data_IF_009291957397
#
_entry.id   IF_009291957397
#
_cell.length_a   1.000
_cell.length_b   1.000
_cell.length_c   1.000
_cell.angle_alpha   90.00
_cell.angle_beta   90.00
_cell.angle_gamma   90.00
#
_symmetry.space_group_name_H-M   'P 1'
#
loop_
_entity.id
_entity.type
_entity.pdbx_description
1 polymer ?
#
# COMPACT_ATOMS: atom_id res chain seq x y z
N UNK A 1 -10.39 -7.88 -28.49
CA UNK A 1 -10.78 -6.77 -28.88
C UNK A 1 -10.32 -5.45 -28.79
N UNK A 2 -10.75 -4.76 -29.84
CA UNK A 2 -10.20 -3.07 -29.37
C UNK A 2 -11.32 -2.65 -29.71
N UNK A 3 -11.34 -1.76 -28.92
CA UNK A 3 -12.79 -0.56 -28.58
C UNK A 3 -12.20 0.62 -28.41
N UNK A 4 -12.62 1.86 -29.27
CA UNK A 4 -12.45 2.95 -29.33
C UNK A 4 -13.85 4.08 -28.85
N UNK A 5 -12.98 4.93 -28.26
CA UNK A 5 -14.44 5.38 -27.01
C UNK A 5 -13.56 6.92 -27.84
N UNK A 6 -14.43 7.74 -28.99
CA UNK A 6 -14.18 9.29 -29.66
C UNK A 6 -14.48 10.34 -28.54
N UNK A 7 -13.62 10.66 -27.99
CA UNK A 7 -14.18 12.49 -26.81
C UNK A 7 -13.80 12.99 -27.95
N UNK A 8 -15.56 13.68 -27.73
CA UNK A 8 -15.60 15.16 -28.87
C UNK A 8 -16.28 16.43 -28.45
N UNK A 9 -15.73 17.60 -27.98
CA UNK A 9 -15.97 18.89 -27.65
C UNK A 9 -15.07 19.90 -27.72
N UNK A 10 -15.01 20.98 -27.84
CA UNK A 10 -14.21 22.23 -27.78
C UNK A 10 -13.55 22.57 -26.24
N UNK A 11 -12.30 21.63 -26.02
CA UNK A 11 -12.02 21.69 -24.75
C UNK A 11 -11.56 20.51 -24.46
N UNK A 12 -12.01 19.66 -25.26
CA UNK A 12 -11.42 17.88 -24.58
C UNK A 12 -10.33 17.80 -24.31
N UNK A 13 -10.09 17.04 -22.74
CA UNK A 13 -8.68 17.17 -22.63
C UNK A 13 -8.23 15.82 -21.81
N UNK A 14 -7.63 15.50 -21.27
CA UNK A 14 -7.18 14.08 -20.19
C UNK A 14 -8.77 13.77 -18.95
N UNK A 15 -8.99 15.06 -18.93
CA UNK A 15 -9.94 14.92 -17.46
C UNK A 15 -11.02 14.04 -18.61
N UNK A 16 -11.65 14.62 -19.30
CA UNK A 16 -12.74 13.70 -19.88
C UNK A 16 -12.04 12.71 -20.76
N UNK A 17 -10.88 12.02 -20.66
CA UNK A 17 -10.51 11.09 -20.92
C UNK A 17 -10.43 10.08 -19.45
N UNK A 18 -10.05 10.61 -18.56
CA UNK A 18 -10.01 9.93 -17.10
C UNK A 18 -11.39 9.43 -16.50
N UNK A 19 -12.49 10.66 -17.09
CA UNK A 19 -13.83 10.26 -16.98
C UNK A 19 -14.69 9.26 -17.98
N UNK A 20 -14.00 8.81 -19.18
CA UNK A 20 -14.62 7.91 -19.70
C UNK A 20 -13.94 6.75 -19.76
N UNK A 21 -12.82 6.60 -19.24
CA UNK A 21 -12.36 5.62 -18.63
C UNK A 21 -12.72 5.37 -17.56
N UNK A 22 -13.20 5.89 -16.19
CA UNK A 22 -13.43 6.04 -15.20
C UNK A 22 -15.59 5.18 -15.53
N UNK A 23 -16.13 5.81 -16.15
CA UNK A 23 -17.15 5.43 -16.90
C UNK A 23 -17.17 3.88 -17.20
N UNK A 24 -16.06 3.48 -18.36
CA UNK A 24 -15.82 2.20 -18.86
C UNK A 24 -15.57 1.51 -17.63
N UNK A 25 -15.09 1.37 -16.33
CA UNK A 25 -14.74 0.78 -15.25
C UNK A 25 -15.81 0.26 -14.60
N UNK A 26 -16.84 1.30 -14.40
CA UNK A 26 -18.07 1.12 -13.39
C UNK A 26 -19.18 0.26 -14.46
N UNK A 27 -19.52 0.72 -15.33
CA UNK A 27 -20.43 0.11 -16.70
C UNK A 27 -19.88 -1.48 -17.15
N UNK A 28 -18.69 -1.33 -17.65
CA UNK A 28 -17.93 -2.60 -18.31
C UNK A 28 -17.20 -3.74 -17.28
N UNK A 29 -16.39 -3.11 -16.53
CA UNK A 29 -15.07 -3.17 -16.04
C UNK A 29 -15.18 -4.08 -14.97
N UNK A 30 -17.06 -4.44 -14.31
CA UNK A 30 -16.97 -4.41 -12.80
C UNK A 30 -16.52 -4.14 -12.09
N UNK A 31 -16.26 -2.83 -11.77
CA UNK A 31 -16.02 -2.37 -10.79
C UNK A 31 -16.83 -1.44 -9.53
N UNK A 32 -16.70 -1.87 -8.85
CA UNK A 32 -18.13 -1.37 -7.55
C UNK A 32 -17.30 -0.36 -6.76
N UNK A 33 -18.20 1.23 -6.76
CA UNK A 33 -18.26 2.49 -5.63
C UNK A 33 -17.86 2.03 -4.69
N UNK A 34 -17.32 1.98 -4.23
CA UNK A 34 -16.78 1.50 -2.53
C UNK A 34 -16.33 2.67 -1.59
N UNK A 35 -15.89 3.84 -2.23
CA UNK A 35 -15.30 5.46 -1.95
C UNK A 35 -16.99 5.47 -1.45
N UNK A 36 -16.56 6.25 0.27
CA UNK A 36 -17.66 6.52 1.10
C UNK A 36 -17.69 8.01 1.01
N UNK A 37 -19.14 9.01 1.28
CA UNK A 37 -18.70 10.14 1.98
C UNK A 37 -18.12 10.49 3.35
N UNK A 38 -17.11 10.39 3.52
CA UNK A 38 -16.32 11.41 4.87
C UNK A 38 -15.76 10.32 5.23
N UNK A 39 -15.20 9.02 3.87
CA UNK A 39 -14.62 8.27 4.45
C UNK A 39 -12.85 8.44 3.87
N UNK A 40 -12.07 9.21 4.90
CA UNK A 40 -10.18 9.76 4.71
C UNK A 40 -10.08 9.13 5.71
N UNK A 41 -9.87 7.99 6.29
CA UNK A 41 -8.73 7.40 7.31
C UNK A 41 -7.20 7.42 7.04
N UNK A 42 -6.60 7.80 8.01
CA UNK A 42 -4.73 7.82 7.94
C UNK A 42 -4.37 6.24 8.08
N UNK A 43 -3.76 6.10 6.97
CA UNK A 43 -3.70 5.06 6.50
C UNK A 43 -2.05 4.80 7.19
N UNK A 44 -1.76 3.41 8.32
CA UNK A 44 -0.70 3.11 8.90
C UNK A 44 -0.28 2.03 8.61
N UNK A 45 1.21 1.78 8.18
CA UNK A 45 1.90 0.34 7.60
C UNK A 45 2.79 0.29 9.17
N UNK A 46 2.18 -0.91 9.50
CA UNK A 46 3.02 -2.03 11.00
C UNK A 46 3.41 -2.95 10.21
N UNK A 47 5.04 -3.05 10.70
CA UNK A 47 5.55 -4.57 10.57
C UNK A 47 6.04 -4.86 11.74
N UNK A 48 5.70 -6.28 11.97
CA UNK A 48 5.66 -7.46 13.11
C UNK A 48 7.54 -7.66 13.33
N UNK A 49 7.64 -8.40 12.61
CA UNK A 49 8.83 -8.64 12.62
C UNK A 49 9.84 -9.54 11.50
N UNK A 50 10.99 -9.37 11.48
CA UNK A 50 12.04 -10.02 10.56
C UNK A 50 12.71 -11.31 10.81
N UNK A 51 13.23 -11.97 9.76
CA UNK A 51 15.00 -12.68 10.40
C UNK A 51 16.02 -11.84 10.14
N UNK A 52 16.54 -11.67 11.07
CA UNK A 52 17.88 -10.78 11.62
C UNK A 52 19.06 -12.02 11.64
N UNK A 53 20.06 -11.68 11.09
CA UNK A 53 21.31 -12.72 11.56
C UNK A 53 21.65 -11.95 12.94
N UNK A 54 22.09 -12.62 14.12
CA UNK A 54 22.36 -12.72 15.44
C UNK A 54 23.51 -13.59 15.54
N UNK A 55 24.62 -12.94 16.62
CA UNK A 55 25.72 -13.80 16.84
C UNK A 55 25.10 -14.54 17.93
N UNK A 56 26.03 -16.06 17.82
CA UNK A 56 24.84 -16.98 18.97
C UNK A 56 26.43 -18.46 18.79
N UNK A 57 27.08 -18.11 20.37
CA UNK A 57 28.28 -18.82 20.32
C UNK A 57 29.95 -18.12 19.30
N UNK A 58 29.30 -16.90 18.95
CA UNK A 58 30.30 -16.90 17.68
C UNK A 58 29.92 -16.92 16.17
N UNK A 59 28.83 -17.55 16.29
CA UNK A 59 28.72 -18.12 15.28
C UNK A 59 27.30 -17.50 14.63
N UNK A 60 26.94 -16.93 13.57
CA UNK A 60 25.97 -15.89 12.84
C UNK A 60 24.85 -16.54 12.90
N UNK A 61 23.87 -16.68 13.11
CA UNK A 61 22.11 -17.81 13.15
C UNK A 61 21.35 -16.84 13.23
N UNK A 62 20.15 -17.16 12.11
CA UNK A 62 19.22 -16.15 11.72
C UNK A 62 18.24 -16.46 12.94
N UNK A 63 17.54 -15.73 13.64
CA UNK A 63 16.73 -15.21 14.56
C UNK A 63 15.58 -14.61 14.44
N UNK A 64 14.15 -14.83 14.47
CA UNK A 64 13.17 -14.04 14.44
C UNK A 64 13.35 -12.71 15.47
N UNK A 65 13.20 -11.62 14.88
CA UNK A 65 13.28 -10.44 15.69
C UNK A 65 12.17 -9.29 15.33
N UNK A 66 11.80 -9.33 16.74
CA UNK A 66 10.23 -8.60 16.47
C UNK A 66 10.48 -6.79 16.06
N UNK A 67 9.93 -6.60 15.47
CA UNK A 67 10.06 -4.58 14.92
C UNK A 67 8.86 -4.06 15.63
N UNK A 68 7.83 -4.76 15.52
CA UNK A 68 6.85 -3.87 16.82
C UNK A 68 5.85 -5.18 16.76
N UNK A 69 5.80 -5.49 18.33
CA UNK A 69 4.84 -6.66 18.69
C UNK A 69 3.49 -5.67 18.40
N UNK A 70 1.94 -7.06 19.17
CA UNK A 70 0.76 -6.79 19.03
C UNK A 70 0.85 -5.35 19.91
N UNK A 71 1.33 -5.51 21.43
CA UNK A 71 1.03 -4.57 22.38
C UNK A 71 1.55 -3.26 22.37
N UNK A 72 3.24 -3.00 21.23
CA UNK A 72 3.67 -1.91 20.57
C UNK A 72 2.98 -1.04 19.90
N UNK A 73 2.23 -2.33 18.89
CA UNK A 73 1.37 -1.88 17.67
C UNK A 73 -0.07 -1.37 18.31
N UNK A 74 -0.58 -1.58 19.11
CA UNK A 74 -1.47 -1.11 19.89
C UNK A 74 -1.04 0.47 20.71
N UNK A 75 0.33 0.43 21.17
CA UNK A 75 0.99 1.52 22.08
C UNK A 75 0.94 3.10 20.77
N UNK A 76 1.44 2.30 19.59
CA UNK A 76 1.81 3.50 18.62
C UNK A 76 0.54 3.85 18.03
N UNK A 77 -0.45 3.11 18.04
CA UNK A 77 -1.76 3.49 17.64
C UNK A 77 -2.79 4.14 18.39
N UNK A 78 -2.50 3.94 19.90
CA UNK A 78 -2.81 4.91 20.83
C UNK A 78 -2.70 5.85 20.93
N UNK A 79 -1.05 5.94 21.10
CA UNK A 79 -0.50 7.46 20.65
C UNK A 79 -0.83 8.51 19.89
N UNK A 80 -1.49 8.06 18.65
CA UNK A 80 -1.90 8.52 17.31
C UNK A 80 -3.75 9.32 17.49
N UNK A 81 -3.95 8.28 18.59
CA UNK A 81 -5.60 8.62 18.54
C UNK A 81 -5.86 9.53 19.71
N UNK A 82 -4.78 9.53 20.61
CA UNK A 82 -4.84 10.60 22.19
C UNK A 82 -4.24 11.93 21.28
N UNK A 83 -3.42 11.65 20.20
CA UNK A 83 -3.30 13.10 19.50
C UNK A 83 -4.11 13.09 18.14
N UNK A 84 -5.69 12.84 18.23
CA UNK A 84 -6.31 13.30 17.29
C UNK A 84 -6.81 12.34 15.98
N UNK A 85 -5.91 11.85 15.96
CA UNK A 85 -6.63 10.56 14.99
C UNK A 85 -7.58 9.56 14.94
N UNK A 86 -8.44 10.05 14.77
CA UNK A 86 -9.86 9.05 15.05
C UNK A 86 -10.35 8.31 14.11
N UNK A 87 -9.47 8.18 13.02
CA UNK A 87 -10.00 7.02 11.62
C UNK A 87 -8.81 6.80 11.05
N UNK A 88 -8.63 5.44 11.18
CA UNK A 88 -7.45 4.38 10.88
C UNK A 88 -7.44 3.36 9.93
N UNK A 89 -6.78 3.19 8.81
CA UNK A 89 -6.66 2.00 8.05
C UNK A 89 -5.10 1.23 8.23
N UNK A 90 -5.17 0.09 9.32
CA UNK A 90 -4.07 -0.20 9.55
C UNK A 90 -3.50 -1.74 8.82
N UNK A 91 -2.73 -1.63 7.88
CA UNK A 91 -2.27 -2.55 7.36
C UNK A 91 -1.14 -3.42 8.38
N UNK A 92 -0.81 -4.70 8.48
CA UNK A 92 0.13 -5.15 9.45
C UNK A 92 0.88 -5.98 8.37
N UNK A 93 2.04 -6.10 8.17
CA UNK A 93 2.90 -6.76 7.22
C UNK A 93 4.02 -7.98 8.81
N UNK A 94 4.25 -9.10 7.65
CA UNK A 94 5.21 -9.73 8.74
C UNK A 94 4.64 -9.96 10.37
N UNK A 95 3.41 -10.51 10.33
CA UNK A 95 2.77 -10.79 11.59
C UNK A 95 2.81 -11.87 11.70
N UNK A 96 2.66 -12.86 11.17
CA UNK A 96 2.93 -14.38 11.19
C UNK A 96 4.25 -15.12 11.22
N UNK A 97 4.22 -16.18 11.62
CA UNK A 97 5.48 -17.34 11.66
C UNK A 97 6.15 -17.08 10.16
N UNK A 98 5.07 -17.19 8.84
CA UNK A 98 5.92 -17.38 7.58
C UNK A 98 6.04 -15.83 7.07
N UNK A 99 5.31 -15.08 7.13
CA UNK A 99 5.47 -13.79 7.03
C UNK A 99 7.13 -12.80 7.54
N UNK A 100 7.54 -13.43 8.69
CA UNK A 100 8.86 -12.99 9.45
C UNK A 100 9.78 -13.29 8.60
N UNK A 101 9.38 -14.96 8.18
CA UNK A 101 10.34 -15.79 7.10
C UNK A 101 10.18 -14.98 5.72
N UNK A 102 9.12 -14.23 5.12
CA UNK A 102 9.31 -13.63 4.06
C UNK A 102 8.81 -15.51 2.95
N UNK A 103 8.05 -16.50 3.56
CA UNK A 103 7.85 -17.50 2.86
C UNK A 103 6.01 -17.54 2.39
N UNK A 104 5.85 -18.05 1.59
CA UNK A 104 4.10 -18.13 1.23
C UNK A 104 3.61 -18.57 2.48
N UNK A 105 2.58 -17.39 2.91
CA UNK A 105 1.65 -16.94 4.16
C UNK A 105 0.33 -16.80 3.89
N UNK A 106 -0.33 -18.32 3.28
CA UNK A 106 -1.95 -18.25 3.54
C UNK A 106 -2.90 -18.32 4.65
N UNK A 107 -2.25 -18.21 5.97
CA UNK A 107 -2.52 -18.97 7.24
C UNK A 107 -3.02 -17.31 7.98
N UNK A 108 -4.04 -16.93 8.35
CA UNK A 108 -4.04 -16.14 9.51
C UNK A 108 -3.58 -16.59 11.28
N UNK A 109 -2.42 -17.43 11.28
CA UNK A 109 -1.87 -17.71 12.67
C UNK A 109 -0.97 -16.53 13.19
N UNK A 110 -0.93 -15.81 14.33
CA UNK A 110 -0.61 -14.91 14.70
C UNK A 110 0.72 -15.55 15.23
N UNK A 111 1.81 -14.74 15.30
CA UNK A 111 3.16 -15.48 15.74
C UNK A 111 3.20 -15.05 17.11
N UNK A 112 3.59 -16.17 17.78
CA UNK A 112 3.76 -16.10 19.26
C UNK A 112 4.89 -15.42 19.57
N UNK A 113 6.17 -14.80 18.93
CA UNK A 113 7.37 -13.84 18.94
C UNK A 113 6.54 -12.39 18.73
N UNK A 114 5.62 -12.33 18.56
CA UNK A 114 4.90 -11.12 18.58
C UNK A 114 3.54 -11.10 19.64
N UNK A 115 3.71 -11.74 20.57
CA UNK A 115 2.37 -11.63 21.58
C UNK A 115 1.38 -13.32 21.84
N UNK A 116 1.68 -13.59 19.78
CA UNK A 116 0.52 -14.67 19.81
C UNK A 116 -0.83 -13.71 19.70
N UNK A 117 -2.45 -15.33 19.36
CA UNK A 117 -3.16 -15.08 18.94
C UNK A 117 -3.75 -14.16 20.63
N UNK A 118 -3.88 -14.05 21.95
CA UNK A 118 -4.47 -13.01 22.72
C UNK A 118 -4.06 -11.71 22.82
N UNK A 119 -2.81 -10.85 22.25
CA UNK A 119 -2.36 -9.83 21.92
C UNK A 119 -2.98 -9.58 20.89
N UNK A 120 -2.74 -10.32 19.91
CA UNK A 120 -3.39 -10.16 17.88
C UNK A 120 -4.65 -9.70 18.07
N UNK A 121 -5.92 -10.77 19.62
CA UNK A 121 -6.94 -10.20 19.35
C UNK A 121 -6.87 -8.48 19.67
N UNK A 122 -6.63 -8.80 20.93
CA UNK A 122 -6.38 -7.07 21.85
C UNK A 122 -6.45 -5.85 20.75
N UNK A 123 -5.11 -5.99 19.60
CA UNK A 123 -5.43 -5.45 18.62
C UNK A 123 -6.13 -5.05 17.78
N UNK A 124 -6.61 -6.28 17.54
CA UNK A 124 -7.89 -6.17 16.31
C UNK A 124 -8.70 -5.82 17.06
N UNK A 125 -9.53 -5.94 18.29
CA UNK A 125 -10.47 -5.15 18.71
C UNK A 125 -10.67 -3.34 18.59
N UNK A 126 -8.64 -3.17 19.22
CA UNK A 126 -8.31 -1.75 19.12
C UNK A 126 -9.19 -0.94 17.82
N UNK A 127 -8.22 -1.35 17.45
CA UNK A 127 -8.05 -1.03 16.14
C UNK A 127 -9.76 -0.73 15.62
N UNK A 128 -10.65 -1.89 15.62
CA UNK A 128 -12.33 -1.74 15.38
C UNK A 128 -13.22 -0.73 16.02
N UNK A 129 -12.84 -0.56 17.26
CA UNK A 129 -13.43 0.88 18.04
C UNK A 129 -13.06 2.05 16.87
N UNK A 130 -12.47 2.31 16.18
CA UNK A 130 -12.62 3.26 15.59
C UNK A 130 -11.32 3.45 13.94
N UNK A 131 -11.71 2.57 13.40
CA UNK A 131 -10.77 1.65 12.03
C UNK A 131 -10.59 0.33 11.50
N UNK A 132 -10.37 0.08 10.38
CA UNK A 132 -10.21 -1.48 9.87
C UNK A 132 -8.53 -1.65 9.95
N UNK A 133 -8.75 -3.00 9.86
CA UNK A 133 -7.14 -3.79 9.97
C UNK A 133 -7.10 -4.48 8.85
N UNK A 134 -6.05 -4.64 8.22
CA UNK A 134 -6.22 -5.48 7.04
C UNK A 134 -4.30 -6.10 7.09
N UNK A 135 -4.48 -6.96 7.99
CA UNK A 135 -3.54 -7.87 8.18
C UNK A 135 -2.47 -8.35 6.39
N UNK A 136 -1.34 -8.62 6.92
CA UNK A 136 -0.74 -8.60 5.08
C UNK A 136 -0.40 -9.57 4.71
N UNK A 137 -0.92 -10.48 3.82
CA UNK A 137 -0.43 -11.93 3.02
C UNK A 137 0.18 -11.69 1.92
N UNK A 138 1.69 -11.01 1.97
CA UNK A 138 2.41 -10.98 1.28
C UNK A 138 2.96 -12.34 0.19
N UNK A 139 2.28 -12.57 -0.65
CA UNK A 139 2.81 -13.90 -1.52
C UNK A 139 3.27 -13.90 -2.94
N UNK A 140 3.58 -13.05 -3.68
CA UNK A 140 4.64 -12.36 -4.53
C UNK A 140 5.52 -13.60 -4.85
N UNK A 141 6.75 -12.74 -3.89
CA UNK A 141 8.13 -13.29 -3.62
C UNK A 141 8.01 -13.66 -2.11
N UNK A 142 8.64 -15.10 -2.77
CA UNK A 142 9.30 -16.04 -1.72
C UNK A 142 10.23 -16.58 -1.23
N UNK A 143 11.14 -16.86 0.24
CA UNK A 143 11.66 -17.46 0.08
C UNK A 143 11.60 -18.69 0.55
N UNK A 144 12.66 -19.98 0.22
CA UNK A 144 11.79 -21.52 0.04
C UNK A 144 11.74 -22.34 1.33
N UNK A 145 10.26 -22.75 1.66
CA UNK A 145 10.05 -23.60 2.90
C UNK A 145 8.57 -23.92 2.65
N UNK A 146 7.85 -24.73 3.25
CA UNK A 146 6.45 -25.04 3.07
C UNK A 146 5.55 -25.36 2.18
N UNK A 147 6.38 -26.19 1.30
CA UNK A 147 6.17 -26.87 0.48
C UNK A 147 6.61 -26.18 -1.18
N UNK A 148 7.03 -24.63 -1.18
CA UNK A 148 7.50 -24.13 -2.08
C UNK A 148 8.82 -24.38 -1.93
N UNK A 149 9.65 -23.83 -3.34
CA UNK A 149 10.85 -24.08 -3.17
C UNK A 149 11.56 -23.30 -4.42
N UNK A 150 12.85 -22.97 -4.79
CA UNK A 150 13.16 -22.06 -6.23
C UNK A 150 13.43 -23.17 -7.34
N UNK A 151 12.67 -24.09 -7.26
CA UNK A 151 12.59 -25.42 -8.31
C UNK A 151 10.97 -25.47 -8.30
N UNK A 152 10.50 -25.54 -6.91
CA UNK A 152 8.73 -25.98 -7.36
C UNK A 152 8.24 -24.61 -6.75
N UNK A 153 6.79 -24.65 -7.86
CA UNK A 153 6.07 -23.23 -7.32
C UNK A 153 6.48 -21.77 -8.14
N UNK A 154 7.78 -22.23 -8.30
CA UNK A 154 8.28 -20.74 -8.86
C UNK A 154 8.22 -20.35 -10.07
N UNK A 155 8.23 -19.28 -10.71
CA UNK A 155 7.30 -18.94 -12.25
C UNK A 155 8.91 -18.95 -13.04
N UNK A 156 8.59 -19.74 -14.26
CA UNK A 156 9.95 -19.68 -15.68
C UNK A 156 10.03 -18.98 -16.26
N UNK A 157 10.97 -18.09 -16.75
CA UNK A 157 11.06 -17.03 -17.77
C UNK A 157 10.90 -17.91 -19.28
N UNK A 158 10.78 -17.14 -20.14
CA UNK A 158 10.56 -17.35 -22.05
C UNK A 158 12.45 -18.16 -21.71
N UNK A 159 13.35 -17.37 -21.04
CA UNK A 159 14.30 -18.21 -21.42
C UNK A 159 14.99 -19.61 -21.23
N UNK A 160 13.74 -20.33 -20.22
CA UNK A 160 13.93 -21.65 -19.27
C UNK A 160 14.12 -21.84 -17.67
N UNK A 161 14.89 -20.29 -17.49
CA UNK A 161 15.34 -20.24 -16.01
C UNK A 161 14.21 -19.86 -15.38
N UNK A 162 14.58 -20.42 -13.88
CA UNK A 162 13.94 -20.02 -12.84
C UNK A 162 13.69 -18.10 -12.56
N UNK A 163 12.79 -17.94 -11.99
CA UNK A 163 12.58 -15.97 -11.92
C UNK A 163 13.05 -16.02 -10.18
N UNK A 164 13.89 -15.00 -10.49
CA UNK A 164 14.12 -14.65 -8.93
C UNK A 164 14.41 -12.98 -9.18
N UNK A 165 13.99 -12.30 -7.53
CA UNK A 165 14.13 -11.07 -7.36
C UNK A 165 15.22 -11.09 -6.68
N UNK A 166 16.93 -10.50 -7.34
CA UNK A 166 18.09 -10.36 -6.98
C UNK A 166 17.97 -8.95 -5.95
N UNK A 167 19.30 -9.63 -4.60
CA UNK A 167 18.98 -8.59 -3.74
C UNK A 167 20.04 -7.94 -4.21
N UNK A 168 20.23 -6.70 -4.32
CA UNK A 168 21.30 -5.48 -5.12
C UNK A 168 22.12 -5.00 -3.68
N UNK A 169 23.38 -4.83 -3.85
CA UNK A 169 24.41 -4.44 -2.88
C UNK A 169 24.12 -2.02 -3.54
N UNK A 170 23.54 -1.44 -2.31
CA UNK A 170 23.21 -0.14 -2.65
C UNK A 170 24.30 0.89 -3.20
N UNK A 171 25.54 0.64 -2.18
CA UNK A 171 26.81 0.97 -2.46
C UNK A 171 27.79 0.63 -3.63
N UNK A 172 27.26 -0.74 -4.33
CA UNK A 172 27.94 -0.89 -5.53
C UNK A 172 27.49 -0.90 -6.79
N UNK A 173 25.83 -1.18 -6.24
CA UNK A 173 24.96 -1.68 -7.64
C UNK A 173 24.84 -3.19 -8.53
N UNK A 174 26.04 -4.00 -7.52
CA UNK A 174 26.14 -5.23 -8.26
C UNK A 174 24.99 -6.16 -7.18
N UNK A 175 24.75 -7.16 -7.83
CA UNK A 175 23.99 -8.64 -6.52
C UNK A 175 24.74 -9.07 -5.91
N UNK A 176 23.59 -8.56 -4.33
CA UNK A 176 24.40 -9.07 -3.29
C UNK A 176 24.79 -10.51 -2.81
N UNK A 177 26.25 -10.93 -3.06
CA UNK A 177 26.19 -12.11 -2.73
C UNK A 177 26.08 -12.59 -1.22
N UNK A 178 26.10 -11.92 -0.29
CA UNK A 178 25.23 -12.16 0.97
C UNK A 178 23.81 -11.98 1.44
N UNK A 179 23.48 -12.00 0.63
CA UNK A 179 21.60 -12.23 0.65
C UNK A 179 21.07 -13.07 -0.17
N UNK A 180 20.11 -14.10 0.13
CA UNK A 180 19.93 -15.22 -0.71
C UNK A 180 18.50 -14.25 -1.71
N UNK A 181 18.43 -14.67 -2.82
CA UNK A 181 17.35 -14.32 -4.17
C UNK A 181 16.09 -14.65 -3.72
N UNK A 182 14.90 -13.98 -3.39
CA UNK A 182 13.49 -14.45 -3.07
C UNK A 182 13.23 -15.64 -4.74
N UNK A 183 12.25 -16.28 -4.49
CA UNK A 183 11.52 -16.69 -5.74
C UNK A 183 10.44 -16.08 -6.45
N UNK A 184 10.27 -15.63 -7.37
CA UNK A 184 8.60 -15.12 -7.76
C UNK A 184 7.83 -16.56 -7.85
N UNK A 185 6.43 -16.37 -7.37
CA UNK A 185 5.59 -17.24 -7.39
C UNK A 185 4.85 -17.66 -8.64
N UNK A 186 4.68 -18.64 -9.34
CA UNK A 186 4.12 -18.67 -10.16
C UNK A 186 2.44 -18.80 -9.92
N UNK A 187 2.66 -17.59 -11.57
CA UNK A 187 0.78 -17.69 -11.67
C UNK A 187 -0.35 -18.32 -11.50
N UNK A 188 0.08 -19.94 -11.63
CA UNK A 188 -0.97 -21.48 -11.26
C UNK A 188 -1.05 -21.45 -10.18
N UNK A 189 -0.88 -20.67 -9.02
CA UNK A 189 -0.89 -20.83 -7.79
C UNK A 189 -1.57 -20.04 -7.60
N UNK A 190 -2.09 -18.72 -7.87
CA UNK A 190 -2.97 -17.68 -7.30
C UNK A 190 -4.71 -17.73 -6.96
N UNK A 191 -4.88 -18.45 -7.42
CA UNK A 191 -6.31 -18.63 -7.09
C UNK A 191 -6.25 -19.76 -5.84
N UNK A 192 -5.39 -20.98 -5.75
CA UNK A 192 -5.22 -21.90 -4.82
C UNK A 192 -5.01 -20.87 -3.15
N UNK A 193 -3.68 -19.87 -3.62
CA UNK A 193 -3.49 -19.16 -2.52
C UNK A 193 -4.28 -18.27 -1.89
N UNK A 194 -5.31 -17.35 -2.73
CA UNK A 194 -6.00 -16.62 -2.72
C UNK A 194 -7.23 -16.84 -1.83
N UNK A 195 -7.56 -18.51 -2.17
CA UNK A 195 -8.75 -19.10 -1.55
C UNK A 195 -8.31 -20.30 -0.12
N UNK A 196 -6.96 -20.23 -0.06
CA UNK A 196 -6.71 -20.80 1.25
C UNK A 196 -6.75 -19.46 2.46
N UNK A 197 -6.35 -18.24 1.65
CA UNK A 197 -6.21 -17.06 2.87
C UNK A 197 -7.66 -16.90 2.74
N UNK A 198 -8.41 -16.66 1.70
CA UNK A 198 -10.14 -16.29 2.41
C UNK A 198 -9.97 -17.06 3.61
N UNK A 199 -10.07 -18.61 3.82
CA UNK A 199 -11.18 -19.42 4.50
C UNK A 199 -10.22 -19.64 5.83
N UNK A 200 -9.27 -19.27 5.72
CA UNK A 200 -8.39 -18.70 6.82
C UNK A 200 -8.94 -17.76 7.73
N UNK A 201 -8.55 -16.63 6.96
CA UNK A 201 -9.11 -15.66 7.36
C UNK A 201 -10.13 -14.99 7.54
N UNK A 202 -10.91 -15.48 7.23
CA UNK A 202 -12.49 -15.42 7.56
C UNK A 202 -12.68 -16.83 8.87
N UNK A 203 -11.90 -17.45 8.88
CA UNK A 203 -12.31 -18.59 9.81
C UNK A 203 -11.88 -17.77 11.14
N UNK A 204 -10.37 -17.08 11.57
CA UNK A 204 -9.45 -16.14 11.76
C UNK A 204 -10.46 -14.96 12.53
N UNK A 205 -11.78 -14.93 12.06
CA UNK A 205 -12.80 -13.46 12.34
C UNK A 205 -12.14 -12.77 11.67
N UNK A 206 -11.07 -12.25 10.61
CA UNK A 206 -10.99 -10.96 9.86
C UNK A 206 -11.52 -10.28 9.34
N UNK A 207 -12.03 -9.21 9.45
CA UNK A 207 -12.95 -8.64 8.51
C UNK A 207 -11.96 -8.10 7.17
N UNK A 208 -10.75 -7.95 6.93
CA UNK A 208 -9.88 -7.44 5.95
C UNK A 208 -8.68 -7.95 5.47
N UNK A 209 -8.13 -7.87 4.26
CA UNK A 209 -6.81 -8.53 4.41
C UNK A 209 -6.20 -7.52 2.93
N UNK A 210 -4.84 -7.20 3.10
CA UNK A 210 -3.54 -6.70 2.48
C UNK A 210 -3.32 -7.70 1.48
N UNK A 211 -2.98 -7.97 0.54
CA UNK A 211 -2.64 -8.63 -1.04
C UNK A 211 -0.95 -7.93 -1.49
N UNK A 212 -0.40 -7.07 -0.38
CA UNK A 212 0.58 -6.29 -0.84
C UNK A 212 0.62 -5.67 -2.58
N UNK A 213 1.20 -5.74 -2.84
CA UNK A 213 1.66 -5.69 -4.54
C UNK A 213 1.81 -6.57 -5.18
N UNK A 214 0.74 -7.68 -5.22
CA UNK A 214 0.50 -8.87 -6.18
C UNK A 214 -0.60 -8.76 -6.72
N UNK A 215 -1.65 -7.34 -6.66
CA UNK A 215 -2.59 -6.80 -7.63
C UNK A 215 -1.34 -6.22 -8.75
N UNK A 216 -0.59 -5.55 -8.39
CA UNK A 216 -0.21 -4.56 -9.41
C UNK A 216 0.90 -5.68 -10.09
N UNK A 217 1.11 -6.79 -10.27
CA UNK A 217 2.23 -7.51 -10.82
C UNK A 217 1.38 -8.73 -11.73
N UNK A 218 1.06 -8.35 -13.05
CA UNK A 218 0.85 -9.23 -14.07
C UNK A 218 2.35 -9.45 -14.54
N UNK A 219 2.16 -11.26 -14.50
CA UNK A 219 3.25 -11.72 -15.06
C UNK A 219 2.97 -13.23 -15.87
N UNK A 220 3.36 -14.10 -16.90
CA UNK A 220 3.14 -14.93 -17.52
C UNK A 220 4.05 -16.20 -16.64
N UNK A 221 3.97 -17.27 -17.09
CA UNK A 221 4.96 -18.59 -16.34
C UNK A 221 4.99 -19.30 -17.30
N UNK A 222 6.00 -19.54 -18.34
CA UNK A 222 6.74 -20.67 -19.35
C UNK A 222 7.22 -22.02 -19.52
N UNK A 223 6.78 -22.74 -18.07
CA UNK A 223 7.23 -23.68 -17.57
C UNK A 223 6.41 -24.68 -18.11
N UNK A 224 6.28 -25.92 -17.88
CA UNK A 224 5.93 -27.11 -18.64
C UNK A 224 4.04 -26.66 -18.21
N UNK A 225 3.80 -26.34 -17.64
CA UNK A 225 2.11 -25.49 -18.05
C UNK A 225 2.45 -24.02 -17.78
N UNK A 226 2.50 -24.04 -18.93
CA UNK A 226 2.28 -22.45 -19.45
C UNK A 226 1.27 -21.46 -19.15
N UNK A 227 1.70 -20.52 -18.00
CA UNK A 227 0.29 -19.26 -18.34
C UNK A 227 0.43 -18.01 -18.61
N UNK A 228 -0.31 -18.03 -19.66
CA UNK A 228 -0.22 -16.53 -19.92
C UNK A 228 0.20 -15.36 -18.84
N UNK A 229 -0.06 -14.33 -19.45
CA UNK A 229 -0.69 -12.52 -18.89
C UNK A 229 -1.96 -12.70 -18.27
N UNK A 230 -2.66 -13.39 -19.65
CA UNK A 230 -4.03 -12.89 -19.56
C UNK A 230 -4.61 -14.40 -18.57
N UNK A 231 -4.41 -15.28 -18.70
CA UNK A 231 -4.51 -16.20 -17.74
C UNK A 231 -3.91 -16.14 -16.42
N UNK A 232 -3.10 -15.71 -15.80
CA UNK A 232 -2.62 -15.14 -15.11
C UNK A 232 -3.50 -14.11 -13.91
N UNK A 233 -4.17 -13.45 -15.05
CA UNK A 233 -5.39 -12.13 -14.49
C UNK A 233 -6.89 -13.17 -13.93
N UNK A 234 -6.66 -14.08 -15.13
CA UNK A 234 -7.93 -14.94 -14.43
C UNK A 234 -8.06 -15.44 -13.34
N UNK A 235 -6.78 -16.12 -13.08
CA UNK A 235 -6.32 -17.18 -11.62
C UNK A 235 -6.48 -15.87 -10.78
N UNK A 236 -5.93 -14.65 -11.09
CA UNK A 236 -6.00 -13.92 -9.70
C UNK A 236 -7.71 -13.42 -9.18
N UNK A 237 -8.74 -13.20 -10.46
CA UNK A 237 -9.34 -13.10 -10.41
C UNK A 237 -10.62 -13.80 -9.22
N UNK A 238 -10.46 -15.22 -9.98
CA UNK A 238 -11.13 -16.18 -9.90
C UNK A 238 -10.54 -16.57 -7.66
N UNK A 239 -10.03 -15.97 -7.26
CA UNK A 239 -9.43 -15.92 -6.18
C UNK A 239 -9.68 -14.84 -4.88
N UNK A 240 -9.31 -13.55 -6.19
CA UNK A 240 -10.19 -12.67 -5.42
C UNK A 240 -11.48 -12.42 -4.93
N UNK A 241 -12.34 -13.17 -6.15
CA UNK A 241 -13.55 -13.11 -6.01
C UNK A 241 -13.96 -13.38 -4.54
N UNK A 242 -13.32 -15.06 -4.21
CA UNK A 242 -13.99 -15.45 -3.33
C UNK A 242 -13.26 -14.72 -1.78
N UNK A 243 -12.45 -14.22 -1.58
CA UNK A 243 -11.86 -13.63 -1.20
C UNK A 243 -12.82 -11.66 -0.71
N UNK A 244 -13.25 -11.81 -1.30
CA UNK A 244 -14.35 -9.92 -1.64
C UNK A 244 -15.26 -10.61 -0.69
N UNK A 245 -16.21 -11.41 -1.12
CA UNK A 245 -17.16 -11.97 -0.46
C UNK A 245 -16.91 -12.76 0.98
N UNK A 246 -16.20 -12.90 1.66
CA UNK A 246 -15.65 -13.64 2.76
C UNK A 246 -15.00 -12.57 3.82
N UNK A 247 -14.70 -11.45 3.47
CA UNK A 247 -14.51 -10.35 4.16
C UNK A 247 -14.77 -8.80 4.45
N UNK A 248 -15.73 -8.48 4.97
CA UNK A 248 -16.65 -7.23 5.05
C UNK A 248 -15.87 -6.32 4.80
N UNK A 249 -14.02 -5.70 5.25
CA UNK A 249 -13.53 -4.48 4.89
C UNK A 249 -13.10 -4.99 3.67
N UNK A 250 -12.98 -6.44 2.85
CA UNK A 250 -12.53 -6.59 1.48
C UNK A 250 -10.88 -6.51 1.51
N UNK A 251 -10.66 -6.05 0.54
CA UNK A 251 -8.86 -6.12 0.12
C UNK A 251 -8.24 -4.98 0.12
N UNK A 252 -7.28 -4.88 0.54
CA UNK A 252 -5.77 -3.67 0.58
C UNK A 252 -5.15 -4.16 -0.34
N UNK A 253 -5.13 -3.26 -1.34
CA UNK A 253 -3.79 -3.38 -2.40
C UNK A 253 -2.72 -2.24 -2.29
N UNK A 254 -1.36 -2.58 -2.30
CA UNK A 254 -0.49 -1.59 -2.58
C UNK A 254 0.05 -1.93 -3.87
N UNK A 255 -0.93 -0.77 -4.53
CA UNK A 255 -0.85 0.04 -5.62
C UNK A 255 -1.43 -1.59 -6.61
N UNK A 256 -2.31 -1.20 -7.55
CA UNK A 256 -3.38 -2.04 -8.10
C UNK A 256 -3.28 -2.07 -9.86
N UNK A 257 -3.49 -2.74 -10.27
CA UNK A 257 -3.34 -2.87 -12.11
C UNK A 257 -5.34 -2.74 -12.17
N UNK A 258 -5.73 -2.18 -13.26
CA UNK A 258 -6.86 -2.52 -13.55
C UNK A 258 -8.15 -3.76 -13.76
N UNK A 259 -6.91 -4.92 -13.91
CA UNK A 259 -7.79 -5.91 -13.94
C UNK A 259 -7.90 -6.72 -12.48
N UNK A 260 -7.59 -5.85 -10.77
CA UNK A 260 -8.04 -6.07 -10.21
C UNK A 260 -8.89 -5.41 -9.04
N UNK A 261 -8.89 -4.19 -9.98
CA UNK A 261 -10.01 -3.13 -9.43
C UNK A 261 -11.22 -3.88 -8.75
N UNK A 262 -12.22 -4.53 -9.78
CA UNK A 262 -13.63 -5.04 -9.41
C UNK A 262 -13.42 -5.94 -7.84
N UNK A 263 -12.11 -5.96 -6.80
CA UNK A 263 -12.06 -7.18 -6.37
C UNK A 263 -11.41 -6.05 -4.72
N UNK A 264 -10.48 -4.63 -5.33
CA UNK A 264 -10.14 -4.22 -4.36
C UNK A 264 -10.81 -2.74 -3.43
N UNK A 265 -10.70 -3.17 -1.99
CA UNK A 265 -11.72 -1.91 -1.36
C UNK A 265 -10.82 -0.89 -1.21
N UNK A 266 -9.56 -1.13 -0.68
CA UNK A 266 -8.43 0.26 -0.57
C UNK A 266 -7.37 -0.10 -0.95
N UNK A 267 -6.75 1.11 -1.90
CA UNK A 267 -5.71 1.06 -2.36
C UNK A 267 -4.31 1.88 -1.63
N UNK A 268 -3.68 1.54 -1.35
CA UNK A 268 -1.78 2.81 -0.53
C UNK A 268 -0.85 2.56 -1.87
N UNK A 269 0.09 3.58 -1.53
CA UNK A 269 1.28 3.16 -2.57
C UNK A 269 0.66 3.62 -3.70
N UNK A 270 0.15 4.50 -4.21
CA UNK A 270 -0.58 5.20 -5.32
C UNK A 270 0.99 5.65 -6.37
N UNK A 271 0.95 6.20 -7.10
CA UNK A 271 1.71 6.49 -8.16
C UNK A 271 1.35 8.10 -8.10
N UNK A 272 1.79 9.10 -7.52
CA UNK A 272 1.69 10.34 -7.44
C UNK A 272 2.30 11.57 -8.57
N UNK A 273 3.26 10.12 -9.49
CA UNK A 273 3.62 11.48 -10.76
C UNK A 273 4.28 10.10 -11.47
N UNK A 274 3.90 10.72 -12.94
CA UNK A 274 4.99 10.25 -13.75
C UNK A 274 6.20 9.37 -13.76
N UNK A 275 6.35 8.65 -14.87
CA UNK A 275 8.12 8.79 -14.76
C UNK A 275 8.89 9.91 -15.18
N UNK A 276 8.66 11.04 -15.31
CA UNK A 276 9.37 11.72 -15.47
C UNK A 276 10.35 12.16 -16.27
N UNK A 277 10.42 11.12 -17.40
CA UNK A 277 11.42 11.35 -18.68
C UNK A 277 11.26 12.59 -19.45
N UNK A 278 12.40 13.31 -19.99
CA UNK A 278 12.46 14.27 -20.41
C UNK A 278 11.72 14.67 -21.68
N UNK A 279 11.06 13.60 -22.24
CA UNK A 279 9.94 13.56 -23.42
C UNK A 279 8.35 13.77 -22.93
N UNK A 280 8.12 13.86 -21.74
CA UNK A 280 6.82 14.48 -21.40
C UNK A 280 6.61 15.91 -21.23
N UNK A 281 6.24 16.69 -21.35
CA UNK A 281 5.94 17.91 -21.36
C UNK A 281 5.12 18.20 -19.66
N UNK A 282 4.33 17.16 -19.44
CA UNK A 282 3.24 17.21 -18.31
C UNK A 282 2.86 16.10 -17.54
N UNK A 283 2.89 16.55 -15.90
CA UNK A 283 2.80 15.03 -15.29
C UNK A 283 1.06 15.06 -14.63
N UNK A 284 0.87 14.16 -15.42
CA UNK A 284 -0.88 14.52 -15.04
C UNK A 284 -1.16 12.91 -14.04
N UNK A 285 -1.51 13.40 -13.01
CA UNK A 285 -2.14 11.87 -12.08
C UNK A 285 -3.61 11.27 -12.49
N UNK A 286 -3.43 10.52 -13.66
CA UNK A 286 -4.24 9.76 -14.10
C UNK A 286 -5.09 8.35 -13.72
N UNK A 287 -4.09 8.39 -12.84
CA UNK A 287 -4.45 7.07 -11.51
C UNK A 287 -5.72 7.90 -10.88
N UNK A 288 -5.68 9.08 -10.30
CA UNK A 288 -6.71 9.80 -9.28
C UNK A 288 -7.32 10.15 -9.99
N UNK A 289 -7.35 10.65 -11.06
CA UNK A 289 -8.29 11.28 -11.98
C UNK A 289 -9.47 10.12 -12.19
N UNK A 290 -8.89 8.91 -12.62
CA UNK A 290 -9.80 7.85 -12.64
C UNK A 290 -10.73 6.93 -11.35
N UNK A 291 -9.77 7.37 -10.41
CA UNK A 291 -10.24 6.02 -9.28
C UNK A 291 -11.00 6.99 -8.01
N UNK A 292 -10.62 8.35 -7.97
CA UNK A 292 -11.21 9.59 -6.97
C UNK A 292 -12.48 9.62 -6.96
N UNK A 293 -13.23 9.15 -5.80
CA UNK A 293 -14.72 8.83 -5.25
C UNK A 293 -15.42 7.11 -6.03
N UNK A 294 -14.37 6.56 -6.21
CA UNK A 294 -14.82 5.34 -6.74
C UNK A 294 -14.08 4.24 -5.58
N UNK A 295 -12.68 4.10 -5.81
CA UNK A 295 -12.07 3.44 -4.95
C UNK A 295 -10.85 4.01 -3.97
N UNK A 296 -11.21 4.38 -2.65
CA UNK A 296 -10.51 5.10 -1.41
C UNK A 296 -8.73 4.73 -1.76
N UNK A 297 -8.09 5.82 -1.33
CA UNK A 297 -6.43 5.44 -1.73
C UNK A 297 -6.06 6.38 -1.32
N UNK A 298 -4.84 5.77 -0.84
CA UNK A 298 -3.19 6.50 0.04
C UNK A 298 -1.95 7.00 -0.94
N UNK A 299 -1.52 7.61 -0.72
CA UNK A 299 -0.14 7.87 -1.10
C UNK A 299 0.69 6.81 -0.73
N UNK A 300 2.56 7.28 -1.56
CA UNK A 300 3.22 6.34 -0.96
C UNK A 300 3.38 7.30 0.76
N UNK A 301 4.26 6.07 1.63
CA UNK A 301 4.48 6.91 2.77
C UNK A 301 4.97 7.90 2.73
N UNK A 302 4.28 9.15 3.66
CA UNK A 302 5.10 10.42 3.52
C UNK A 302 6.42 10.71 4.13
N UNK A 303 6.50 9.78 5.44
CA UNK A 303 7.56 9.38 6.19
C UNK A 303 8.66 8.97 5.38
N UNK A 304 8.75 8.32 4.60
CA UNK A 304 9.47 7.31 3.52
C UNK A 304 9.51 8.42 2.57
N UNK A 305 9.58 9.59 2.21
CA UNK A 305 9.82 10.63 1.23
C UNK A 305 10.98 11.36 1.74
N UNK A 306 11.92 11.79 0.85
CA UNK A 306 12.79 13.07 1.19
C UNK A 306 12.04 14.47 1.60
N UNK A 307 10.86 14.36 0.66
CA UNK A 307 10.20 15.82 1.18
C UNK A 307 8.69 15.05 1.92
N UNK A 308 8.32 14.99 3.22
CA UNK A 308 6.99 14.46 3.43
C UNK A 308 6.45 15.75 3.18
N UNK A 309 6.60 16.66 3.64
CA UNK A 309 5.51 18.22 3.70
C UNK A 309 5.20 18.14 2.01
N UNK A 310 6.44 18.11 0.78
CA UNK A 310 5.36 17.97 -0.33
C UNK A 310 4.78 17.03 -0.85
N UNK A 311 4.87 16.00 -0.53
CA UNK A 311 4.24 14.61 -0.50
C UNK A 311 3.18 14.92 0.04
N UNK A 312 2.87 14.91 0.89
CA UNK A 312 1.42 15.35 1.59
C UNK A 312 0.68 16.36 1.12
N UNK A 313 1.29 17.49 0.67
CA UNK A 313 0.63 18.69 -0.17
C UNK A 313 0.17 18.00 -1.18
N UNK A 314 0.78 17.27 -2.26
CA UNK A 314 0.61 16.51 -3.45
C UNK A 314 -0.29 15.43 -3.27
N UNK A 315 -0.49 14.84 -2.21
CA UNK A 315 -1.47 13.82 -2.07
C UNK A 315 -2.69 14.69 -1.91
N UNK A 316 -3.15 15.49 -1.24
CA UNK A 316 -4.16 16.34 -0.77
C UNK A 316 -4.49 17.04 -1.92
N UNK A 317 -3.83 17.43 -2.87
CA UNK A 317 -4.24 18.50 -3.91
C UNK A 317 -4.83 17.63 -5.07
N UNK A 318 -5.00 16.42 -4.49
CA UNK A 318 -5.82 15.06 -5.39
C UNK A 318 -6.55 14.64 -4.66
N UNK A 319 -7.10 14.94 -3.84
CA UNK A 319 -7.62 13.99 -2.87
C UNK A 319 -7.27 12.19 -2.01
N UNK A 320 -5.55 12.37 -2.15
CA UNK A 320 -5.44 11.07 -2.06
C UNK A 320 -5.24 10.95 -0.01
N UNK A 321 -5.38 10.06 0.59
CA UNK A 321 -5.48 9.52 2.02
C UNK A 321 -3.59 9.63 2.35
N UNK A 322 -3.17 10.03 3.47
CA UNK A 322 -1.70 10.00 3.91
C UNK A 322 -1.50 8.85 4.23
N UNK A 323 -0.23 8.37 4.25
CA UNK A 323 0.13 6.75 4.39
C UNK A 323 1.64 7.09 5.34
N UNK A 324 1.47 6.27 6.36
CA UNK A 324 2.98 6.38 7.09
C UNK A 324 2.91 4.81 7.79
N UNK A 325 4.13 4.57 7.25
CA UNK A 325 4.96 3.56 8.08
C UNK A 325 5.74 3.71 9.21
N UNK A 326 5.61 3.06 10.08
CA UNK A 326 5.86 2.55 11.16
C UNK A 326 6.24 1.49 12.28
N UNK A 327 7.53 1.64 12.58
CA UNK A 327 8.18 0.24 13.51
C UNK A 327 8.11 0.59 14.91
N UNK A 328 7.95 0.08 16.25
CA UNK A 328 8.56 0.41 17.67
C UNK A 328 9.86 0.24 17.67
N UNK A 329 10.94 -0.71 16.88
CA UNK A 329 12.10 -1.08 17.61
C UNK A 329 13.03 0.25 16.86
N UNK A 330 14.31 0.04 17.23
CA UNK A 330 15.51 0.67 16.84
C UNK A 330 15.74 0.57 15.42
N UNK A 331 15.72 1.62 14.50
CA UNK A 331 15.98 1.47 12.97
C UNK A 331 17.43 0.76 13.01
N UNK A 332 18.24 0.16 13.67
CA UNK A 332 19.54 -0.60 13.89
C UNK A 332 19.34 -1.55 13.60
N UNK A 333 17.99 -2.10 14.24
CA UNK A 333 17.82 -3.61 14.21
C UNK A 333 17.59 -4.29 12.36
N UNK A 334 16.92 -3.29 11.79
CA UNK A 334 16.79 -3.02 10.08
C UNK A 334 17.77 -3.41 9.79
N UNK A 335 19.19 -3.29 9.90
CA UNK A 335 20.43 -3.25 9.33
C UNK A 335 20.38 -4.40 8.85
N UNK A 336 20.79 -5.19 7.42
CA UNK A 336 20.80 -6.29 6.97
C UNK A 336 19.91 -7.40 6.37
N UNK A 337 18.49 -6.61 6.67
CA UNK A 337 17.30 -7.42 6.84
C UNK A 337 16.76 -7.21 5.42
N UNK A 338 15.81 -7.84 5.12
CA UNK A 338 14.71 -7.62 3.83
C UNK A 338 14.26 -6.35 4.14
N UNK A 339 14.00 -5.98 5.23
CA UNK A 339 13.49 -4.42 5.70
C UNK A 339 14.01 -3.19 5.65
N UNK A 340 15.64 -3.58 5.07
CA UNK A 340 16.21 -1.80 5.64
C UNK A 340 16.25 -1.18 5.22
N UNK A 341 14.84 -1.04 4.06
CA UNK A 341 14.51 -0.08 3.66
C UNK A 341 13.58 1.31 4.41
N UNK A 342 13.13 0.61 5.44
CA UNK A 342 12.24 1.09 6.44
C UNK A 342 12.76 1.74 7.70
N UNK A 343 14.42 2.42 7.26
CA UNK A 343 15.04 3.34 8.35
C UNK A 343 14.49 4.30 8.58
N UNK A 344 13.43 4.84 7.78
CA UNK A 344 12.83 6.06 8.49
C UNK A 344 11.50 5.93 9.09
N UNK A 345 11.43 4.82 9.40
CA UNK A 345 9.68 4.08 10.37
C UNK A 345 10.15 4.36 11.65
N UNK A 346 10.94 4.74 12.17
CA UNK A 346 10.93 5.00 13.49
C UNK A 346 9.26 5.63 14.02
N UNK A 347 8.77 5.12 14.99
CA UNK A 347 7.50 5.96 15.36
C UNK A 347 7.51 7.51 16.16
N UNK A 348 8.45 6.98 17.26
CA UNK A 348 8.55 8.30 17.66
C UNK A 348 9.17 9.62 17.01
N UNK A 349 9.58 9.11 16.01
CA UNK A 349 9.92 10.59 15.13
C UNK A 349 8.48 11.59 14.38
N UNK A 350 7.77 9.88 13.92
CA UNK A 350 6.62 10.60 13.27
C UNK A 350 5.24 10.69 13.97
N UNK A 351 4.97 10.20 14.95
CA UNK A 351 3.34 10.07 15.43
C UNK A 351 2.77 11.82 15.56
N UNK A 352 3.44 12.61 16.30
CA UNK A 352 3.33 13.52 16.17
C UNK A 352 3.07 14.69 14.68
N UNK A 353 3.99 14.62 14.08
CA UNK A 353 3.66 14.93 12.20
C UNK A 353 2.90 14.32 11.76
N UNK A 354 2.52 13.00 11.85
CA UNK A 354 1.15 11.95 11.56
C UNK A 354 -0.11 12.58 11.67
N UNK A 355 -0.20 12.92 13.03
CA UNK A 355 -1.27 13.56 13.45
C UNK A 355 -1.17 14.63 13.62
N UNK A 356 -0.61 15.64 13.23
CA UNK A 356 -0.76 17.07 12.88
C UNK A 356 -1.20 17.23 11.61
N UNK A 357 -0.09 16.50 10.27
CA UNK A 357 -1.18 16.57 9.06
C UNK A 357 -2.68 16.36 8.60
N UNK A 358 -2.90 14.89 9.44
CA UNK A 358 -4.42 14.05 9.77
C UNK A 358 -5.17 15.20 9.99
N UNK A 359 -5.04 16.55 11.54
CA UNK A 359 -5.69 17.28 11.72
C UNK A 359 -5.58 18.33 10.44
N UNK A 360 -4.93 18.78 10.18
CA UNK A 360 -4.34 19.70 9.06
C UNK A 360 -5.11 19.34 8.07
N UNK A 361 -5.58 18.10 7.35
CA UNK A 361 -5.80 17.76 5.65
C UNK A 361 -7.32 16.98 6.41
N UNK A 362 -7.35 16.08 7.36
CA UNK A 362 -8.44 14.90 7.32
C UNK A 362 -10.14 15.94 6.94
N UNK A 363 -10.29 17.26 7.26
CA UNK A 363 -11.88 18.04 6.87
C UNK A 363 -11.84 18.24 5.40
N UNK A 364 -10.92 18.22 5.07
CA UNK A 364 -10.71 19.01 3.27
C UNK A 364 -10.68 17.01 2.43
N UNK A 365 -9.98 15.93 3.01
CA UNK A 365 -10.18 14.96 2.27
C UNK A 365 -11.49 14.49 2.96
N UNK A 366 -11.96 14.44 3.91
CA UNK A 366 -13.44 14.21 4.01
C UNK A 366 -14.51 14.68 3.31
N UNK A 367 -14.51 16.04 2.89
CA UNK A 367 -15.37 16.70 2.09
C UNK A 367 -15.70 16.49 0.53
N UNK A 368 -14.38 15.65 0.20
CA UNK A 368 -13.82 15.38 -0.96
C UNK A 368 -14.32 13.77 -1.01
N UNK A 369 -13.88 12.99 -0.38
CA UNK A 369 -13.64 11.50 -0.57
C UNK A 369 -14.40 10.59 -1.51
N UNK A 370 -16.18 10.98 -1.32
CA UNK A 370 -17.07 9.95 -2.06
C UNK A 370 -17.19 10.80 -3.35
N UNK A 371 -16.53 12.05 -3.50
CA UNK A 371 -17.06 12.87 -4.89
C UNK A 371 -15.81 12.12 -6.12
N UNK A 372 -16.11 12.35 -7.48
CA UNK A 372 -15.36 12.33 -8.40
C UNK A 372 -14.67 13.57 -8.57
N UNK A 373 -13.62 13.40 -9.35
CA UNK A 373 -12.57 14.62 -9.72
C UNK A 373 -13.55 15.01 -11.29
N UNK A 374 -13.55 16.47 -12.04
CA UNK A 374 -14.30 17.01 -12.74
C UNK A 374 -13.37 17.92 -13.34
N UNK A 375 -12.39 18.72 -12.74
CA UNK A 375 -11.88 18.89 -13.43
C UNK A 375 -9.69 19.24 -12.66
N UNK A 376 -8.84 18.99 -13.46
CA UNK A 376 -7.61 19.45 -12.84
C UNK A 376 -6.52 20.15 -14.10
N UNK A 377 -5.86 21.57 -13.35
CA UNK A 377 -4.84 21.90 -13.77
C UNK A 377 -4.09 22.42 -13.16
N UNK A 378 -2.61 22.55 -13.75
CA UNK A 378 -1.42 23.15 -12.81
C UNK A 378 -1.24 24.24 -13.76
N UNK A 379 -0.74 25.59 -12.87
CA UNK A 379 0.10 26.54 -13.52
C UNK A 379 1.30 26.99 -12.19
N UNK A 380 2.32 26.38 -13.07
CA UNK A 380 3.72 26.38 -12.39
C UNK A 380 3.70 25.93 -11.01
N UNK A 381 3.57 25.98 -9.90
CA UNK A 381 3.80 25.86 -8.56
C UNK A 381 2.15 25.73 -7.72
N UNK A 382 1.05 26.13 -9.03
CA UNK A 382 -0.33 26.03 -8.14
C UNK A 382 -0.88 24.61 -8.70
N UNK A 383 -1.65 23.98 -8.43
CA UNK A 383 -2.28 23.10 -8.53
C UNK A 383 -4.19 22.98 -8.34
N UNK A 384 -4.57 22.92 -9.16
CA UNK A 384 -6.12 23.31 -9.21
C UNK A 384 -6.99 22.18 -8.82
N UNK A 385 -7.65 21.56 -7.79
CA UNK A 385 -8.72 20.27 -8.37
C UNK A 385 -9.75 20.35 -8.17
N UNK A 386 -11.01 20.05 -9.09
CA UNK A 386 -12.59 20.55 -8.78
C UNK A 386 -12.95 18.96 -8.99
N UNK A 387 -14.18 19.00 -7.94
CA UNK A 387 -14.62 18.20 -7.52
C UNK A 387 -16.41 18.45 -7.84
N UNK A 388 -17.14 16.95 -8.21
CA UNK A 388 -18.48 17.27 -8.91
C UNK A 388 -19.52 17.20 -7.30
N UNK A 389 -18.94 17.71 -6.36
CA UNK A 389 -19.50 18.62 -5.58
C UNK A 389 -19.47 20.09 -5.66
N UNK A 390 -18.76 20.36 -6.73
CA UNK A 390 -18.30 21.90 -6.50
C UNK A 390 -17.07 22.07 -5.63
N UNK A 391 -16.32 21.46 -5.12
CA UNK A 391 -15.56 21.60 -4.28
C UNK A 391 -14.36 22.46 -5.04
N UNK A 392 -13.74 23.29 -4.89
CA UNK A 392 -12.13 23.48 -5.31
C UNK A 392 -10.84 23.51 -4.16
N UNK A 393 -9.97 23.08 -5.11
CA UNK A 393 -8.96 22.42 -3.88
C UNK A 393 -7.74 23.04 -4.61
N UNK A 394 -7.11 24.29 -4.21
CA UNK A 394 -6.12 24.94 -4.75
C UNK A 394 -4.96 25.04 -3.53
N UNK A 395 -3.56 24.26 -4.36
CA UNK A 395 -2.04 23.96 -3.68
C UNK A 395 -1.15 24.66 -4.14
N UNK A 396 -1.18 25.83 -3.34
CA UNK A 396 0.40 26.37 -3.82
C UNK A 396 1.24 25.79 -3.53
N UNK A 397 2.43 24.55 -3.88
CA UNK A 397 3.37 23.95 -3.60
C UNK A 397 4.87 24.41 -3.15
N UNK A 398 4.94 25.88 -3.64
CA UNK A 398 5.71 26.86 -3.60
C UNK A 398 5.64 27.15 -1.89
N UNK A 399 4.46 28.01 -1.61
CA UNK A 399 4.42 28.67 -0.15
C UNK A 399 3.53 27.80 0.70
N UNK A 400 3.56 26.07 0.29
CA UNK A 400 3.21 25.04 1.21
C UNK A 400 1.57 25.38 1.84
N UNK A 401 0.49 25.92 1.09
CA UNK A 401 -0.52 26.42 1.31
C UNK A 401 -1.46 25.81 0.71
N UNK A 402 -2.56 25.19 0.95
CA UNK A 402 -3.85 24.86 0.67
C UNK A 402 -5.22 25.27 0.93
N UNK A 403 -5.67 25.99 -0.22
CA UNK A 403 -7.13 26.40 -0.28
C UNK A 403 -8.19 25.84 -0.68
N UNK A 404 -9.52 25.45 0.15
CA UNK A 404 -10.37 24.60 -0.10
C UNK A 404 -11.98 25.89 0.43
N UNK A 405 -13.18 25.83 -0.20
CA UNK A 405 -13.97 26.61 0.16
C UNK A 405 -13.92 27.79 1.26
N UNK A 406 -12.97 28.75 0.77
CA UNK A 406 -11.97 29.86 1.35
C UNK A 406 -11.44 29.59 2.85
N UNK A 407 -10.94 28.23 2.89
CA UNK A 407 -10.07 27.81 4.33
C UNK A 407 -9.05 27.91 3.75
N UNK A 408 -7.92 28.39 4.73
CA UNK A 408 -6.36 28.22 4.36
C UNK A 408 -5.88 27.76 4.98
N UNK A 409 -5.30 26.38 4.76
CA UNK A 409 -4.40 25.54 5.32
C UNK A 409 -2.81 26.16 4.81
N UNK A 410 -2.11 26.01 5.97
CA UNK A 410 -0.79 26.66 5.97
C UNK A 410 -0.06 25.41 6.56
N UNK A 411 0.77 24.63 5.96
CA UNK A 411 2.04 23.98 6.46
C UNK A 411 3.20 24.24 7.49
N UNK A 412 3.09 24.61 8.86
CA UNK A 412 4.05 24.92 9.67
C UNK A 412 5.09 24.19 9.24
N UNK A 413 6.28 24.82 8.75
CA UNK A 413 7.45 24.29 8.24
C UNK A 413 8.58 24.15 9.81
N UNK A 414 7.92 22.79 10.31
CA UNK A 414 8.89 22.51 11.76
C UNK A 414 9.55 21.27 11.00
N UNK A 415 11.26 21.70 10.23
CA UNK A 415 11.70 20.67 10.02
C UNK A 415 12.15 19.32 10.80
N UNK A 416 11.70 18.64 10.48
CA UNK A 416 12.05 17.32 11.30
C UNK A 416 14.01 17.30 11.56
N UNK A 417 14.90 18.08 12.25
CA UNK A 417 15.78 17.48 12.17
C UNK A 417 16.29 16.66 13.23
N UNK A 418 16.87 15.38 12.20
CA UNK A 418 17.44 14.19 12.60
C UNK A 418 18.84 14.80 13.70
N UNK A 419 18.57 15.41 14.19
CA UNK A 419 19.77 15.92 15.55
C UNK A 419 18.92 16.43 16.40
N UNK A 420 18.58 15.38 17.25
CA UNK A 420 19.29 15.59 19.27
C UNK A 420 19.80 13.34 19.09
N UNK A 421 20.55 13.50 18.88
CA UNK A 421 21.37 12.44 19.36
C UNK A 421 22.61 13.26 19.99
N UNK A 422 22.08 12.97 22.03
CA UNK A 422 23.12 13.26 22.98
C UNK A 422 22.70 12.40 23.84
#
# INVERSE_FOLDING_TARGET
>A
ELRYYPISGKGADYTDIAARYRQYLLEDGGVKKRAEENDSPMYIGLYGGVMKKKPFLGIPVNKKTALTDFSQAKDILSQLRENGVDDMAVSYANWTNNGIRSRIDTKAEPSGKLGGSSDFSALSDFIAEGGELYPVSDNRCFYSGGGYSSFSKTTVRISGSYSRIVSYDRAYGIPDGFRKNMSLLSPAGFSQILTEAADSYSSAGLSGISLSDLPASLYGDYGKKSVSRGAAAKLFAEGCEKLDGSLENGIMAKTANAYAFPYISRITDVPMTSSRYDLFDEDVPFYQLVLHGIIPYASKAVNGSPSPEDTALMAASVGCGLDFDMIYAEPSELKDTVLDTLYYADYRWWTDTAAEYYRLLSPMLKAVSGCTITDYSTDGDIITTVYDNGTEVVTDMKNKTIEYNGNLIQFSGKEVSAADEQ
#
